data_IF_899831600833
#
_entry.id   IF_899831600833
#
_cell.length_a   1.000
_cell.length_b   1.000
_cell.length_c   1.000
_cell.angle_alpha   90.00
_cell.angle_beta   90.00
_cell.angle_gamma   90.00
#
_symmetry.space_group_name_H-M   'P 1'
#
loop_
_entity.id
_entity.type
_entity.pdbx_description
1 polymer ?
#
# COMPACT_ATOMS: atom_id res chain seq x y z
N UNK A 1 24.03 -24.37 -13.87
CA UNK A 1 24.33 -22.98 -13.31
C UNK A 1 22.76 -22.32 -12.96
N UNK A 2 22.53 -21.68 -11.75
CA UNK A 2 20.93 -21.32 -11.42
C UNK A 2 21.38 -19.90 -11.79
N UNK A 3 20.54 -18.68 -12.12
CA UNK A 3 20.39 -17.55 -12.39
C UNK A 3 19.66 -16.65 -11.37
N UNK A 4 20.20 -16.21 -10.47
CA UNK A 4 19.48 -15.44 -9.67
C UNK A 4 18.76 -13.98 -9.70
N UNK A 5 17.93 -13.31 -10.13
CA UNK A 5 17.18 -12.32 -10.37
C UNK A 5 16.66 -11.36 -8.77
N UNK A 6 17.38 -10.32 -8.65
CA UNK A 6 16.27 -9.52 -8.37
C UNK A 6 15.44 -8.11 -9.00
N UNK A 7 14.08 -8.12 -8.47
CA UNK A 7 13.44 -6.94 -9.46
C UNK A 7 13.13 -5.82 -7.79
N UNK A 8 13.42 -4.85 -8.57
CA UNK A 8 13.43 -3.42 -7.96
C UNK A 8 11.97 -2.28 -8.38
N UNK A 9 11.04 -1.65 -7.29
CA UNK A 9 10.02 -1.30 -7.73
C UNK A 9 11.09 -0.20 -8.68
N UNK A 10 9.98 -0.02 -9.70
CA UNK A 10 9.78 1.34 -10.78
C UNK A 10 8.98 2.57 -10.38
N UNK A 11 8.46 2.38 -9.22
CA UNK A 11 7.45 3.67 -9.12
C UNK A 11 7.54 3.39 -7.69
N UNK A 12 6.93 4.44 -6.84
CA UNK A 12 7.20 4.96 -5.71
C UNK A 12 5.85 3.63 -5.02
N UNK A 13 6.66 3.23 -3.65
CA UNK A 13 5.79 2.27 -3.15
C UNK A 13 5.06 3.10 -2.01
N UNK A 14 5.44 4.24 -1.18
CA UNK A 14 5.95 4.52 0.33
C UNK A 14 4.35 5.03 0.83
N UNK A 15 3.67 4.69 0.48
CA UNK A 15 2.45 5.16 0.41
C UNK A 15 1.91 5.39 2.01
N UNK A 16 1.46 6.40 2.85
CA UNK A 16 0.22 6.18 4.24
C UNK A 16 -1.02 5.88 3.54
N UNK A 17 -1.55 5.91 4.43
CA UNK A 17 -3.04 6.05 4.36
C UNK A 17 -3.84 7.35 5.51
N UNK A 18 -4.36 8.09 4.93
CA UNK A 18 -5.16 9.73 5.72
C UNK A 18 -5.98 9.20 6.14
N UNK A 19 -5.63 9.43 7.77
CA UNK A 19 -6.66 9.00 8.67
C UNK A 19 -8.14 8.98 8.76
N UNK A 20 -8.51 10.13 7.83
CA UNK A 20 -10.15 10.20 7.67
C UNK A 20 -10.68 9.68 6.10
N UNK A 21 -9.84 8.85 5.61
CA UNK A 21 -10.12 8.42 4.27
C UNK A 21 -11.17 6.99 4.27
N UNK A 22 -11.91 7.11 3.18
CA UNK A 22 -12.88 6.14 3.39
C UNK A 22 -12.15 5.02 2.43
N UNK A 23 -12.90 3.86 2.57
CA UNK A 23 -12.58 2.62 2.06
C UNK A 23 -13.61 1.90 1.12
N UNK A 24 -13.42 2.37 -0.31
CA UNK A 24 -14.35 1.80 -1.38
C UNK A 24 -13.81 0.40 -1.70
N UNK A 25 -14.73 -0.66 -0.92
CA UNK A 25 -15.08 -2.35 -1.36
C UNK A 25 -15.70 -2.47 -2.46
N UNK A 26 -14.78 -3.13 -3.52
CA UNK A 26 -14.96 -3.85 -4.77
C UNK A 26 -15.00 -5.30 -4.50
N UNK A 27 -15.51 -6.01 -5.05
CA UNK A 27 -15.62 -7.31 -4.46
C UNK A 27 -15.91 -7.96 -6.10
N UNK A 28 -15.21 -9.03 -6.60
CA UNK A 28 -15.79 -9.95 -7.72
C UNK A 28 -15.72 -11.23 -7.68
N UNK A 29 -16.27 -12.13 -7.99
CA UNK A 29 -16.21 -13.60 -8.70
C UNK A 29 -14.86 -14.25 -8.74
N UNK A 30 -14.93 -15.66 -8.02
CA UNK A 30 -13.11 -15.98 -7.95
C UNK A 30 -13.04 -16.31 -9.30
N UNK A 31 -11.51 -16.06 -9.51
CA UNK A 31 -10.92 -16.20 -10.70
C UNK A 31 -10.41 -17.56 -11.23
N UNK A 32 -9.85 -17.87 -11.98
CA UNK A 32 -8.80 -18.88 -11.89
C UNK A 32 -7.87 -19.11 -11.50
N UNK A 33 -7.13 -17.45 -11.39
CA UNK A 33 -6.16 -17.37 -10.57
C UNK A 33 -6.46 -16.08 -9.94
N UNK A 34 -6.72 -16.35 -8.18
CA UNK A 34 -7.01 -15.15 -7.31
C UNK A 34 -5.63 -14.69 -6.94
N UNK A 35 -4.27 -15.03 -7.41
CA UNK A 35 -3.60 -14.60 -6.94
C UNK A 35 -2.61 -13.61 -7.89
N UNK A 36 -2.92 -13.62 -8.76
CA UNK A 36 -2.63 -12.52 -9.83
C UNK A 36 -3.05 -11.18 -9.59
N UNK A 37 -2.34 -9.76 -9.47
CA UNK A 37 -2.76 -8.58 -9.02
C UNK A 37 -3.91 -7.85 -9.98
N UNK A 38 -3.92 -8.43 -10.94
CA UNK A 38 -5.29 -7.79 -12.11
C UNK A 38 -6.36 -8.70 -12.51
N UNK A 39 -6.45 -9.97 -11.50
CA UNK A 39 -7.58 -10.91 -10.93
C UNK A 39 -7.86 -10.85 -9.55
N UNK A 40 -7.16 -10.21 -8.75
CA UNK A 40 -7.64 -9.42 -6.96
C UNK A 40 -9.11 -10.11 -6.77
N UNK A 41 -9.49 -10.77 -6.24
CA UNK A 41 -11.09 -10.36 -5.69
C UNK A 41 -11.83 -9.71 -4.87
N UNK A 42 -10.74 -9.10 -3.98
CA UNK A 42 -11.11 -7.88 -3.20
C UNK A 42 -9.95 -6.58 -3.70
N UNK A 43 -11.08 -5.21 -3.56
CA UNK A 43 -10.04 -4.32 -4.14
C UNK A 43 -10.13 -3.36 -3.32
N UNK A 44 -9.74 -2.24 -2.71
CA UNK A 44 -9.97 -1.31 -1.53
C UNK A 44 -9.41 0.28 -2.39
N UNK A 45 -10.30 0.59 -2.69
CA UNK A 45 -9.98 2.39 -2.83
C UNK A 45 -9.53 3.21 -1.22
N UNK A 46 -8.98 3.93 -1.13
CA UNK A 46 -8.17 4.65 -0.34
C UNK A 46 -7.74 6.05 -0.87
N UNK A 47 -7.33 7.14 0.09
CA UNK A 47 -6.49 8.05 0.21
C UNK A 47 -5.24 8.02 0.73
N UNK A 48 -4.58 8.73 0.05
CA UNK A 48 -3.24 8.46 0.92
C UNK A 48 -2.41 9.35 0.37
N UNK A 49 -0.90 9.91 0.78
CA UNK A 49 0.33 10.63 0.41
C UNK A 49 1.37 9.79 0.74
N UNK A 50 2.41 10.23 -0.19
CA UNK A 50 3.54 9.56 -0.06
C UNK A 50 4.27 10.22 1.06
N UNK A 51 5.35 9.23 1.58
CA UNK A 51 6.05 9.03 3.22
C UNK A 51 7.64 9.18 2.15
N UNK A 52 8.24 10.11 3.02
CA UNK A 52 9.68 10.95 2.30
C UNK A 52 10.34 9.70 2.82
N UNK A 53 10.39 9.88 4.64
CA UNK A 53 11.34 9.09 5.31
C UNK A 53 10.96 7.16 5.87
N UNK A 54 9.86 6.77 4.69
CA UNK A 54 9.61 5.24 5.06
C UNK A 54 10.83 4.93 4.47
N UNK A 55 11.34 3.37 4.57
CA UNK A 55 12.47 3.21 3.94
C UNK A 55 12.30 1.65 3.44
N UNK A 56 13.25 0.62 2.59
CA UNK A 56 13.37 -0.68 2.41
C UNK A 56 14.55 -0.87 3.59
N UNK A 57 13.97 -2.39 4.27
CA UNK A 57 15.36 -2.77 4.90
C UNK A 57 14.84 -4.53 4.48
N UNK A 58 16.16 -4.70 4.55
CA UNK A 58 16.40 -6.02 4.13
C UNK A 58 15.21 -6.38 2.87
N UNK A 59 14.88 -5.64 1.84
CA UNK A 59 14.43 -6.03 0.70
C UNK A 59 12.68 -5.49 1.02
N UNK A 60 12.78 -5.19 1.87
CA UNK A 60 11.18 -5.14 2.38
C UNK A 60 10.31 -3.84 2.81
N UNK A 61 9.40 -3.61 3.09
CA UNK A 61 8.90 -2.23 3.44
C UNK A 61 9.57 -2.68 5.10
N UNK A 62 10.41 -1.14 5.55
CA UNK A 62 10.68 -1.39 6.87
C UNK A 62 9.57 -0.91 7.90
N UNK A 63 10.10 -0.79 8.65
CA UNK A 63 8.87 -0.57 9.88
C UNK A 63 8.57 1.05 9.78
N UNK A 64 7.15 0.93 9.78
CA UNK A 64 6.13 1.99 9.80
C UNK A 64 6.97 3.59 10.72
N UNK A 65 6.80 4.21 9.89
CA UNK A 65 7.24 5.74 10.96
C UNK A 65 6.06 6.01 11.87
N UNK A 66 6.45 6.49 12.99
CA UNK A 66 5.62 6.92 13.95
C UNK A 66 5.08 8.18 13.66
N UNK A 67 5.76 9.09 13.01
CA UNK A 67 5.40 10.47 12.52
C UNK A 67 5.71 10.79 10.90
N UNK A 68 5.17 10.24 10.07
CA UNK A 68 5.34 9.80 8.71
C UNK A 68 5.13 11.42 7.90
N UNK A 69 6.14 12.21 7.26
CA UNK A 69 7.00 12.85 6.75
C UNK A 69 6.32 13.10 5.39
N UNK A 70 5.29 13.86 4.94
CA UNK A 70 5.19 14.03 3.95
C UNK A 70 4.47 15.59 3.10
N UNK A 71 5.45 15.99 4.07
CA UNK A 71 5.56 17.99 3.33
C UNK A 71 5.53 18.01 1.88
N UNK A 72 4.56 18.95 1.15
CA UNK A 72 4.84 18.84 -0.27
C UNK A 72 4.28 17.63 -1.29
N UNK A 73 3.90 16.61 -0.85
CA UNK A 73 3.11 15.13 -1.13
C UNK A 73 1.18 15.59 -1.13
N UNK A 74 0.69 15.21 -2.68
CA UNK A 74 -0.44 15.62 -2.98
C UNK A 74 -1.10 14.64 -2.50
N UNK A 75 -2.48 14.37 -1.77
CA UNK A 75 -3.11 13.48 -1.75
C UNK A 75 -3.46 12.80 -2.54
N UNK A 76 -3.62 11.53 -3.29
CA UNK A 76 -4.03 10.61 -3.94
C UNK A 76 -4.57 9.55 -3.54
N UNK A 77 -5.52 8.97 -4.80
CA UNK A 77 -6.31 7.37 -4.70
C UNK A 77 -5.54 6.76 -5.00
N UNK A 78 -5.81 5.63 -4.03
CA UNK A 78 -4.74 4.17 -3.57
C UNK A 78 -5.44 2.89 -4.21
N UNK A 79 -5.18 2.05 -4.82
CA UNK A 79 -6.10 0.79 -5.09
C UNK A 79 -4.87 -0.21 -4.30
N UNK A 80 -5.84 -0.55 -2.79
CA UNK A 80 -4.79 -1.84 -2.38
C UNK A 80 -5.63 -3.42 -2.77
N UNK A 81 -4.22 -3.73 -2.68
CA UNK A 81 -4.66 -5.57 -2.96
C UNK A 81 -4.41 -6.74 -2.12
N UNK A 82 -4.67 -7.51 -2.13
CA UNK A 82 -4.61 -8.77 -1.18
C UNK A 82 -3.29 -8.72 -0.88
N UNK A 83 -2.51 -8.73 -0.22
CA UNK A 83 -1.14 -9.28 0.53
C UNK A 83 -0.80 -10.21 -0.67
N UNK A 84 -1.45 -11.66 -0.44
CA UNK A 84 -0.93 -12.31 -1.82
C UNK A 84 -0.54 -12.52 -3.13
N UNK A 85 -1.32 -10.99 -3.47
CA UNK A 85 -2.03 -10.69 -5.14
C UNK A 85 -0.69 -10.03 -5.61
N UNK A 86 -0.07 -9.17 -4.75
CA UNK A 86 0.71 -8.20 -4.74
C UNK A 86 2.58 -8.96 -5.01
N UNK A 87 3.02 -7.93 -5.50
CA UNK A 87 4.21 -8.11 -5.72
C UNK A 87 5.19 -7.41 -4.40
N UNK A 88 4.27 -6.33 -4.05
CA UNK A 88 5.24 -5.49 -2.87
C UNK A 88 4.22 -5.53 -1.52
N UNK A 89 4.71 -6.36 -0.68
CA UNK A 89 4.22 -6.68 0.45
C UNK A 89 4.10 -5.98 1.33
N UNK A 90 2.92 -4.90 1.57
CA UNK A 90 2.99 -4.14 3.30
C UNK A 90 1.49 -5.11 3.86
N UNK A 91 1.96 -5.29 4.88
CA UNK A 91 0.85 -5.90 6.20
C UNK A 91 0.06 -4.44 6.91
N UNK A 92 1.16 -3.27 6.65
CA UNK A 92 0.52 -2.43 7.89
C UNK A 92 0.88 -0.88 6.80
N UNK A 93 -0.04 -0.12 6.87
CA UNK A 93 0.13 1.18 6.96
C UNK A 93 0.38 2.59 7.59
N UNK A 94 1.23 3.33 7.58
CA UNK A 94 1.46 4.04 9.23
C UNK A 94 0.03 5.00 8.11
N UNK A 95 -0.87 5.73 9.24
CA UNK A 95 -1.41 6.36 9.08
C UNK A 95 -0.89 8.05 8.99
N UNK A 96 -1.94 8.75 8.14
CA UNK A 96 -1.50 10.50 8.04
C UNK A 96 -2.61 11.32 8.43
N UNK A 97 -2.22 12.21 9.81
CA UNK A 97 -3.10 12.83 10.14
C UNK A 97 -4.06 12.67 10.99
N UNK A 98 -4.99 13.01 11.69
CA UNK A 98 -5.40 12.89 13.31
C UNK A 98 -7.25 12.20 13.03
N UNK A 99 -7.39 10.89 13.40
CA UNK A 99 -8.73 10.75 13.03
C UNK A 99 -9.51 11.03 13.91
N UNK A 100 -10.77 11.72 12.94
CA UNK A 100 -12.10 12.75 14.07
C UNK A 100 -12.23 11.08 14.74
N UNK A 101 -12.21 11.55 15.97
CA UNK A 101 -13.00 10.49 17.07
C UNK A 101 -14.49 11.17 16.91
N UNK A 102 -14.99 9.92 16.62
CA UNK A 102 -16.88 10.00 17.20
C UNK A 102 -17.23 10.42 18.07
N UNK A 103 -17.55 11.65 18.82
CA UNK A 103 -18.46 12.16 19.86
C UNK A 103 -19.27 11.43 20.23
#
# INVERSE_FOLDING_TARGET
MFHDWELYPTTSWKYGLLADTTFEVGESPLPRQPFEAAYALVRLKASGQLIRDWRMEGNNAGTPPMHPRTEGQSAKELELLPYGSARLRIGEFPVIGKRRTRE
#
